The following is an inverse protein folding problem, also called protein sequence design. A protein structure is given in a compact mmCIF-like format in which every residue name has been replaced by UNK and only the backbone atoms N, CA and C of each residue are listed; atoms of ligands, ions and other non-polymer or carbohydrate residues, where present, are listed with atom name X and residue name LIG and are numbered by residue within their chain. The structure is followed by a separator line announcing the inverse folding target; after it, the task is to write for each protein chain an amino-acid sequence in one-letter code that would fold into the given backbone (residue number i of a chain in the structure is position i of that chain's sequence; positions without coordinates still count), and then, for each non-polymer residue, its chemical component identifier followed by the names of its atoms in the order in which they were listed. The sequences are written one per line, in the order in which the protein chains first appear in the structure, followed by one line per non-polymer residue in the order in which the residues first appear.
data_IF_281619932015
#
_entry.id   IF_281619932015
#
_cell.length_a   1.000
_cell.length_b   1.000
_cell.length_c   1.000
_cell.angle_alpha   90.00
_cell.angle_beta   90.00
_cell.angle_gamma   90.00
#
_symmetry.space_group_name_H-M   'P 1'
#
loop_
_entity.id
_entity.type
_entity.pdbx_description
1 polymer ?
#
# COMPACT_ATOMS: atom_id res chain seq x y z
N UNK A 1 -2.00 0.56 7.54
CA UNK A 1 -1.02 1.68 8.53
C UNK A 1 -0.90 0.22 9.17
N UNK A 2 -1.35 -0.20 10.10
CA UNK A 2 -0.45 -0.95 11.12
C UNK A 2 -0.13 -1.87 11.15
N UNK A 3 -0.12 -2.56 9.80
CA UNK A 3 0.78 -3.05 9.44
C UNK A 3 2.20 -2.74 8.90
N UNK A 4 2.32 -1.69 8.17
CA UNK A 4 3.48 -0.27 8.02
C UNK A 4 4.16 -0.04 9.49
N UNK A 5 3.34 -0.20 10.49
CA UNK A 5 3.64 0.27 11.65
C UNK A 5 4.86 -1.25 12.29
N UNK A 6 4.04 -2.25 11.96
CA UNK A 6 5.07 -3.22 12.24
C UNK A 6 6.00 -3.95 11.46
N UNK A 7 6.06 -3.66 10.53
CA UNK A 7 6.99 -3.81 9.18
C UNK A 7 8.29 -3.08 10.32
N UNK A 8 8.26 -1.58 10.41
CA UNK A 8 9.33 -0.42 10.97
C UNK A 8 9.39 -1.03 12.58
N UNK A 9 8.87 -1.48 12.67
CA UNK A 9 9.18 -2.65 14.38
C UNK A 9 10.26 -3.79 13.95
N UNK A 10 9.39 -4.42 12.97
CA UNK A 10 10.50 -5.64 12.82
C UNK A 10 11.59 -5.29 12.34
N UNK A 11 11.96 -4.23 11.36
CA UNK A 11 12.98 -4.19 10.80
C UNK A 11 13.91 -3.68 11.69
N UNK A 12 13.62 -3.15 12.48
CA UNK A 12 14.73 -2.24 13.85
C UNK A 12 14.74 -3.52 14.53
N UNK A 13 13.93 -4.55 15.18
CA UNK A 13 14.84 -5.84 15.96
C UNK A 13 15.57 -6.77 15.20
N UNK A 14 15.38 -7.04 13.88
CA UNK A 14 15.85 -7.76 12.99
C UNK A 14 17.06 -7.54 12.40
N UNK A 15 17.67 -5.71 12.47
CA UNK A 15 19.19 -4.82 12.58
C UNK A 15 18.96 -4.68 11.24
N UNK A 16 18.11 -4.76 9.81
CA UNK A 16 18.10 -4.66 8.85
C UNK A 16 19.18 -3.89 8.18
N UNK A 17 19.75 -3.90 7.01
CA UNK A 17 20.86 -3.68 6.05
C UNK A 17 20.02 -2.60 5.39
N UNK A 18 21.26 -1.18 5.18
CA UNK A 18 20.51 0.24 4.20
C UNK A 18 19.60 -0.51 3.29
N UNK A 19 20.04 -1.41 2.26
CA UNK A 19 19.22 -1.83 1.14
C UNK A 19 17.82 -2.15 1.59
N UNK A 20 17.46 -3.12 2.76
CA UNK A 20 16.62 -3.36 3.25
C UNK A 20 15.70 -2.43 3.43
N UNK A 21 16.08 -1.35 4.25
CA UNK A 21 15.33 -0.69 4.70
C UNK A 21 14.73 0.81 3.62
N UNK A 22 15.74 0.78 2.36
CA UNK A 22 14.87 1.48 1.46
C UNK A 22 14.01 0.71 0.99
N UNK A 23 13.94 -0.41 0.70
CA UNK A 23 13.14 -1.57 0.16
C UNK A 23 11.75 -1.25 1.05
N UNK A 24 11.68 -1.68 2.30
CA UNK A 24 10.43 -1.25 3.20
C UNK A 24 10.66 -0.19 3.16
N UNK A 25 10.80 0.97 3.24
CA UNK A 25 10.56 2.50 3.18
C UNK A 25 9.66 2.69 1.93
N UNK A 26 10.44 2.39 0.68
CA UNK A 26 9.75 2.33 -0.84
C UNK A 26 8.37 1.64 -0.83
N UNK A 27 7.89 0.24 -0.58
CA UNK A 27 6.66 -0.53 0.14
C UNK A 27 5.82 -0.04 0.73
N UNK A 28 6.45 0.71 2.21
CA UNK A 28 5.09 2.00 2.71
C UNK A 28 4.90 2.96 2.20
N UNK A 29 5.53 3.79 1.87
CA UNK A 29 5.26 4.91 0.83
C UNK A 29 4.63 4.76 -0.60
N UNK A 30 4.96 4.30 -0.74
CA UNK A 30 4.24 3.52 -2.09
C UNK A 30 2.53 3.31 -2.29
N UNK A 31 2.35 1.96 -0.74
CA UNK A 31 1.20 1.84 -0.39
C UNK A 31 -0.25 3.33 -0.08
N UNK A 32 0.70 3.83 0.61
CA UNK A 32 0.38 5.31 1.16
C UNK A 32 -0.09 5.75 0.04
N UNK A 33 0.64 6.50 -0.74
CA UNK A 33 0.47 6.96 -2.49
C UNK A 33 -0.74 7.04 -2.43
N UNK A 34 -0.73 5.43 -3.22
CA UNK A 34 -1.93 5.01 -4.05
C UNK A 34 -3.13 5.07 -3.40
N UNK A 35 -3.22 5.05 -1.57
CA UNK A 35 -4.26 4.89 -0.24
C UNK A 35 -4.72 6.45 -0.80
N UNK A 36 -3.99 7.16 -0.89
CA UNK A 36 -4.32 8.88 -0.90
C UNK A 36 -5.10 8.91 -2.42
N UNK A 37 -4.26 8.44 -3.54
CA UNK A 37 -4.98 8.63 -4.89
C UNK A 37 -6.49 8.20 -4.67
N UNK A 38 -6.64 6.74 -4.77
CA UNK A 38 -7.87 6.27 -4.22
C UNK A 38 -8.85 7.04 -3.58
N UNK A 39 -8.85 7.63 -2.27
CA UNK A 39 -9.47 8.90 -1.84
C UNK A 39 -9.65 10.01 -2.44
N UNK A 40 -8.54 10.71 -3.52
CA UNK A 40 -8.50 11.73 -4.11
C UNK A 40 -9.86 11.27 -5.23
N UNK A 41 -9.44 10.20 -5.94
CA UNK A 41 -10.90 9.40 -7.44
C UNK A 41 -12.06 9.22 -6.47
N UNK A 42 -12.41 8.72 -5.16
CA UNK A 42 -13.37 8.61 -4.82
C UNK A 42 -14.29 9.99 -4.39
N UNK A 43 -13.15 11.57 -3.43
CA UNK A 43 -13.79 12.37 -3.83
C UNK A 43 -14.17 13.22 -4.74
N UNK A 44 -13.31 13.08 -6.11
CA UNK A 44 -13.72 13.14 -7.04
C UNK A 44 -14.87 12.91 -7.66
N UNK A 45 -15.18 11.43 -7.59
CA UNK A 45 -16.14 10.97 -8.09
C UNK A 45 -17.38 11.60 -7.57
N UNK A 46 -17.41 11.66 -5.86
CA UNK A 46 -18.84 11.82 -4.92
C UNK A 46 -19.25 13.27 -5.35
N UNK A 47 -17.87 14.02 -6.18
CA UNK A 47 -18.07 15.59 -6.15
C UNK A 47 -19.02 15.77 -7.46
N UNK A 48 -18.68 15.12 -8.21
CA UNK A 48 -19.44 14.71 -9.83
C UNK A 48 -20.86 14.35 -9.68
N UNK A 49 -20.61 13.50 -9.23
CA UNK A 49 -22.36 12.53 -8.93
C UNK A 49 -22.21 12.13 -8.02
N UNK A 50 -23.84 12.05 -7.37
CA UNK A 50 -24.81 11.92 -5.96
C UNK A 50 -25.71 10.65 -6.65
N UNK A 51 -25.70 10.27 -8.25
CA UNK A 51 -26.63 9.13 -8.26
C UNK A 51 -25.68 8.14 -8.84
N UNK A 52 -26.01 7.08 -8.78
CA UNK A 52 -25.22 5.70 -8.95
C UNK A 52 -25.02 5.75 -9.97
N UNK A 53 -23.82 5.85 -10.81
CA UNK A 53 -23.47 5.70 -12.38
C UNK A 53 -22.61 4.48 -12.64
N UNK A 54 -22.92 3.51 -13.59
CA UNK A 54 -21.97 2.32 -14.23
C UNK A 54 -20.35 2.50 -13.56
N UNK A 55 -19.98 4.01 -14.58
CA UNK A 55 -18.71 4.25 -14.82
C UNK A 55 -18.19 4.66 -13.74
N UNK A 56 -18.78 5.72 -12.46
CA UNK A 56 -18.22 6.03 -11.26
C UNK A 56 -18.15 4.83 -10.44
N UNK A 57 -18.97 3.83 -10.26
CA UNK A 57 -18.11 2.53 -9.90
C UNK A 57 -17.23 1.59 -10.36
N UNK A 58 -17.05 1.68 -11.74
CA UNK A 58 -15.85 1.22 -12.28
C UNK A 58 -14.30 2.17 -11.92
N UNK A 59 -14.62 3.25 -11.39
CA UNK A 59 -13.67 4.44 -11.30
C UNK A 59 -13.27 3.91 -9.68
N UNK A 60 -13.70 3.63 -8.75
CA UNK A 60 -13.49 3.58 -7.44
C UNK A 60 -13.18 2.35 -7.63
N UNK A 61 -13.55 1.31 -8.25
CA UNK A 61 -13.33 -0.47 -8.25
C UNK A 61 -11.65 -0.60 -8.94
N UNK A 62 -11.30 0.24 -9.77
CA UNK A 62 -10.14 -0.03 -10.51
C UNK A 62 -9.15 0.94 -9.31
N UNK A 63 -9.47 2.03 -9.05
CA UNK A 63 -8.90 2.77 -7.64
C UNK A 63 -8.39 1.69 -6.21
N UNK A 64 -9.92 1.15 -6.12
CA UNK A 64 -9.29 0.25 -5.11
C UNK A 64 -8.47 -1.29 -4.84
N UNK A 65 -8.77 -1.93 -6.59
CA UNK A 65 -7.60 -2.80 -6.91
C UNK A 65 -6.35 -2.42 -7.10
N UNK A 66 -5.82 -1.37 -7.29
CA UNK A 66 -4.88 -0.38 -7.77
C UNK A 66 -4.01 -0.17 -6.16
N UNK A 67 -4.50 -0.21 -4.93
CA UNK A 67 -4.48 -0.22 -3.62
C UNK A 67 -4.04 -1.68 -3.39
N UNK A 68 -4.91 -2.88 -3.88
CA UNK A 68 -4.73 -4.18 -3.56
C UNK A 68 -3.43 -5.01 -3.88
N UNK A 69 -3.16 -4.03 -5.45
CA UNK A 69 -1.64 -4.94 -6.48
C UNK A 69 -0.83 -4.35 -5.51
N UNK A 70 -0.98 -2.67 -4.75
CA UNK A 70 0.73 -2.24 -4.19
C UNK A 70 0.70 -2.87 -2.99
N UNK A 71 -0.59 -3.42 -2.27
CA UNK A 71 -0.71 -4.17 -0.71
C UNK A 71 0.45 -5.38 -1.20
N UNK A 72 -0.18 -6.30 -1.92
CA UNK A 72 0.73 -7.24 -2.42
C UNK A 72 1.98 -7.33 -2.56
N UNK A 73 2.30 -6.55 -3.43
CA UNK A 73 3.63 -6.20 -3.89
C UNK A 73 4.68 -5.84 -2.51
N UNK A 74 3.46 -5.30 -1.37
CA UNK A 74 4.61 -4.59 -0.02
C UNK A 74 4.70 -5.80 0.30
N UNK A 75 3.83 -7.27 0.80
CA UNK A 75 3.78 -8.20 1.26
C UNK A 75 4.66 -8.89 0.89
N UNK A 76 5.10 -8.94 -0.50
CA UNK A 76 5.97 -10.15 -1.22
C UNK A 76 7.31 -9.08 -0.86
N UNK A 77 7.39 -8.23 -0.73
CA UNK A 77 9.11 -7.50 -0.61
C UNK A 77 9.29 -7.75 0.89
N UNK A 78 8.47 -7.55 1.71
CA UNK A 78 8.16 -7.93 3.50
C UNK A 78 9.09 -9.22 3.34
N UNK A 79 8.20 -10.59 2.96
CA UNK A 79 8.40 -11.71 3.13
C UNK A 79 9.91 -11.85 2.21
N UNK A 80 10.17 -11.40 1.67
CA UNK A 80 11.79 -11.83 1.05
C UNK A 80 12.91 -10.42 1.77
N UNK A 81 12.28 -9.67 2.48
CA UNK A 81 13.65 -9.01 3.53
C UNK A 81 13.32 -10.04 4.92
N UNK A 82 12.43 -10.40 5.74
CA UNK A 82 12.25 -11.30 6.84
C UNK A 82 12.02 -12.49 6.83
N UNK A 83 11.73 -12.81 5.61
CA UNK A 83 12.41 -14.94 5.63
C UNK A 83 13.62 -14.98 5.96
N UNK A 84 14.24 -14.78 5.38
CA UNK A 84 15.94 -15.03 5.63
C UNK A 84 16.46 -14.42 7.01
N UNK A 85 15.74 -13.46 7.49
CA UNK A 85 16.14 -13.48 9.40
C UNK A 85 15.59 -14.06 9.94
N UNK A 86 14.92 -15.21 9.41
CA UNK A 86 14.11 -15.78 10.65
C UNK A 86 14.68 -16.91 10.74
N UNK A 87 15.28 -17.70 9.40
CA UNK A 87 16.24 -18.69 8.89
C UNK A 87 17.29 -18.56 9.00
#
# INVERSE_FOLDING_TARGET
MIVALIAIILGFVFHLNRFEWMFIILAIVLVLTLEAVNTAIECVVDLVTMDYHELAKQAKDIAAFSVMLVSIFALIIGLIIFIPHIF
#
